data_IF_371137352501
#
_entry.id   IF_371137352501
#
_cell.length_a   1.000
_cell.length_b   1.000
_cell.length_c   1.000
_cell.angle_alpha   90.00
_cell.angle_beta   90.00
_cell.angle_gamma   90.00
#
_symmetry.space_group_name_H-M   'P 1'
#
loop_
_entity.id
_entity.type
_entity.pdbx_description
1 polymer ?
#
# COMPACT_ATOMS: atom_id res chain seq x y z
N UNK A 1 -2.24 8.68 -26.27
CA UNK A 1 -3.30 6.86 -26.37
C UNK A 1 -2.27 6.77 -24.91
N UNK A 2 -1.09 6.72 -24.62
CA UNK A 2 0.03 6.32 -24.58
C UNK A 2 -0.47 6.50 -22.83
N UNK A 3 -0.05 8.17 -22.83
CA UNK A 3 -0.44 8.47 -21.30
C UNK A 3 -1.96 7.93 -20.57
N UNK A 4 -2.95 7.63 -21.18
CA UNK A 4 -3.86 6.64 -20.55
C UNK A 4 -4.12 5.23 -20.29
N UNK A 5 -3.04 4.85 -21.11
CA UNK A 5 -3.25 3.34 -20.90
C UNK A 5 -2.19 3.32 -19.76
N UNK A 6 -1.08 4.10 -19.15
CA UNK A 6 -0.21 3.69 -18.53
C UNK A 6 -1.19 3.98 -16.89
N UNK A 7 -1.59 5.43 -17.07
CA UNK A 7 -2.52 5.53 -15.64
C UNK A 7 -3.56 4.69 -15.79
N UNK A 8 -4.17 3.57 -16.43
CA UNK A 8 -5.15 2.71 -16.78
C UNK A 8 -4.48 1.67 -15.78
N UNK A 9 -3.00 1.74 -15.95
CA UNK A 9 -2.40 0.29 -15.33
C UNK A 9 -1.75 0.97 -14.33
N UNK A 10 -1.74 1.83 -14.07
CA UNK A 10 -0.75 2.40 -12.42
C UNK A 10 -1.80 2.80 -11.55
N UNK A 11 -3.45 2.80 -11.94
CA UNK A 11 -4.52 2.82 -11.15
C UNK A 11 -5.03 1.46 -10.96
N UNK A 12 -4.97 0.61 -11.67
CA UNK A 12 -5.73 -0.91 -11.27
C UNK A 12 -5.20 -2.05 -10.43
N UNK A 13 -2.84 -1.37 -10.43
CA UNK A 13 -2.35 -2.04 -10.00
C UNK A 13 -2.30 -1.27 -8.41
N UNK A 14 -2.54 -0.40 -8.34
CA UNK A 14 -2.53 0.27 -7.29
C UNK A 14 -3.95 -0.29 -5.69
N UNK A 15 -5.06 -0.39 -6.99
CA UNK A 15 -6.64 -0.78 -6.82
C UNK A 15 -6.53 -2.28 -6.10
N UNK A 16 -5.55 -2.89 -6.70
CA UNK A 16 -5.41 -4.45 -6.28
C UNK A 16 -4.67 -4.62 -5.45
N UNK A 17 -3.62 -3.68 -5.43
CA UNK A 17 -2.94 -3.79 -3.95
C UNK A 17 -3.02 -3.14 -2.79
N UNK A 18 -4.00 -2.18 -2.84
CA UNK A 18 -4.62 -1.49 -1.85
C UNK A 18 -5.91 -2.39 -1.17
N UNK A 19 -6.44 -3.04 -1.91
CA UNK A 19 -7.43 -3.75 -1.58
C UNK A 19 -7.05 -5.45 -0.48
N UNK A 20 -5.77 -5.72 -1.25
CA UNK A 20 -5.50 -6.85 -0.28
C UNK A 20 -4.71 -6.06 0.89
N UNK A 21 -4.38 -5.24 0.73
CA UNK A 21 -3.91 -4.68 1.93
C UNK A 21 -4.88 -4.20 2.96
N UNK A 22 -6.04 -3.79 2.62
CA UNK A 22 -7.17 -3.53 3.27
C UNK A 22 -8.19 -4.49 3.93
N UNK A 23 -7.22 -5.31 2.87
CA UNK A 23 -8.09 -6.74 3.90
C UNK A 23 -6.91 -7.57 4.75
N UNK A 24 -6.03 -7.67 4.74
CA UNK A 24 -5.34 -8.12 6.12
C UNK A 24 -5.26 -7.09 7.26
N UNK A 25 -5.55 -5.90 7.03
CA UNK A 25 -5.74 -4.57 8.05
C UNK A 25 -6.99 -5.06 8.72
N UNK A 26 -7.99 -4.86 8.08
CA UNK A 26 -9.39 -5.65 8.59
C UNK A 26 -10.11 -6.36 8.82
N UNK A 27 -9.52 -7.98 8.07
CA UNK A 27 -10.08 -8.88 8.46
C UNK A 27 -8.71 -10.22 9.07
N UNK A 28 -7.63 -9.84 9.45
CA UNK A 28 -6.81 -10.43 9.99
C UNK A 28 -5.87 -9.54 10.99
N UNK A 29 -6.48 -8.41 11.45
CA UNK A 29 -6.01 -7.57 12.31
C UNK A 29 -4.48 -7.20 12.31
N UNK A 30 -3.60 -7.53 11.02
CA UNK A 30 -2.41 -7.58 10.80
C UNK A 30 -1.35 -5.84 11.37
N UNK A 31 -0.59 -5.96 11.75
CA UNK A 31 0.23 -4.84 11.95
C UNK A 31 0.44 -3.94 10.37
N UNK A 32 0.77 -2.61 10.40
CA UNK A 32 0.76 -1.83 9.30
C UNK A 32 1.77 -2.75 8.14
N UNK A 33 3.28 -3.18 9.30
CA UNK A 33 4.35 -3.87 8.61
C UNK A 33 3.81 -5.34 7.61
N UNK A 34 2.97 -6.16 8.40
CA UNK A 34 2.83 -7.26 8.06
C UNK A 34 1.52 -7.16 7.07
N UNK A 35 0.98 -6.28 7.06
CA UNK A 35 -0.33 -5.92 6.10
C UNK A 35 0.35 -5.69 5.07
N UNK A 36 1.92 -4.73 4.60
CA UNK A 36 2.24 -4.54 3.40
C UNK A 36 2.89 -6.16 3.04
N UNK A 37 3.58 -6.47 3.80
CA UNK A 37 4.18 -8.09 3.63
C UNK A 37 3.10 -8.75 2.55
N UNK A 38 2.16 -9.21 3.45
CA UNK A 38 1.19 -10.22 2.91
C UNK A 38 0.61 -9.84 1.46
N UNK A 39 0.15 -8.14 1.50
CA UNK A 39 -0.40 -7.60 0.11
C UNK A 39 0.51 -7.74 -0.76
N UNK A 40 1.96 -7.27 -0.48
CA UNK A 40 3.37 -7.95 -1.41
C UNK A 40 3.34 -9.16 -1.70
N UNK A 41 3.18 -9.87 -0.74
CA UNK A 41 3.34 -11.45 -1.32
C UNK A 41 2.32 -11.94 -1.84
N UNK A 42 1.01 -11.19 -2.16
CA UNK A 42 0.15 -11.92 -2.65
C UNK A 42 -0.28 -11.23 -3.92
N UNK A 43 -0.31 -9.71 -3.85
CA UNK A 43 -0.50 -9.40 -5.61
C UNK A 43 0.72 -8.77 -5.82
N UNK A 44 2.65 -8.68 -5.43
CA UNK A 44 3.37 -8.68 -6.46
C UNK A 44 3.49 -9.19 -7.09
N UNK A 45 3.15 -10.80 -6.92
CA UNK A 45 3.46 -11.83 -7.72
C UNK A 45 2.49 -11.91 -9.04
N UNK A 46 1.22 -11.54 -9.23
CA UNK A 46 0.50 -10.71 -10.21
C UNK A 46 0.77 -9.44 -10.77
N UNK A 47 1.30 -8.06 -9.98
CA UNK A 47 1.71 -7.05 -10.41
C UNK A 47 2.79 -7.28 -11.51
N UNK A 48 4.05 -8.36 -11.17
CA UNK A 48 5.19 -8.86 -12.18
C UNK A 48 5.13 -9.10 -13.43
N UNK A 49 3.74 -10.37 -13.48
CA UNK A 49 3.49 -10.98 -14.09
C UNK A 49 2.85 -10.43 -15.23
N UNK A 50 1.49 -9.36 -15.38
CA UNK A 50 1.03 -8.16 -15.90
C UNK A 50 2.27 -7.55 -16.52
N UNK A 51 3.26 -6.47 -15.66
CA UNK A 51 3.91 -5.90 -16.34
C UNK A 51 4.90 -6.76 -16.91
N UNK A 52 5.50 -7.83 -17.12
CA UNK A 52 6.13 -8.72 -17.99
C UNK A 52 5.66 -9.02 -19.00
N UNK A 53 4.18 -9.40 -19.33
CA UNK A 53 3.77 -9.42 -20.56
C UNK A 53 3.34 -7.86 -21.07
N UNK A 54 3.28 -7.14 -21.11
CA UNK A 54 3.21 -5.32 -21.11
C UNK A 54 4.60 -5.34 -21.54
N UNK A 55 5.83 -5.44 -20.89
CA UNK A 55 7.14 -5.34 -21.63
C UNK A 55 7.55 -5.78 -22.82
N UNK A 56 7.16 -7.19 -23.09
CA UNK A 56 7.32 -8.36 -23.69
C UNK A 56 6.21 -8.09 -24.97
N UNK A 57 5.18 -7.74 -24.78
CA UNK A 57 4.14 -6.85 -25.83
C UNK A 57 4.79 -5.78 -26.39
N UNK A 58 5.70 -4.41 -25.39
CA UNK A 58 5.90 -3.29 -26.41
C UNK A 58 7.29 -3.58 -26.91
N UNK A 59 8.03 -4.56 -26.41
CA UNK A 59 9.29 -5.07 -27.28
C UNK A 59 9.20 -5.29 -28.38
N UNK A 60 7.79 -6.38 -28.53
CA UNK A 60 7.67 -7.18 -29.93
C UNK A 60 7.02 -5.50 -30.89
N UNK A 61 6.27 -5.09 -30.22
CA UNK A 61 6.12 -3.63 -30.96
C UNK A 61 7.09 -2.56 -31.22
N UNK A 62 8.21 -3.10 -30.98
CA UNK A 62 9.01 -1.86 -31.22
C UNK A 62 10.12 -2.41 -31.89
N UNK A 63 9.65 -3.93 -32.47
CA UNK A 63 10.99 -4.80 -33.49
C UNK A 63 9.78 -4.41 -34.79
N UNK A 64 9.13 -3.55 -34.73
CA UNK A 64 8.43 -2.56 -35.85
C UNK A 64 9.20 -1.82 -36.76
N UNK A 65 9.37 -2.44 -38.35
CA UNK A 65 10.20 -1.22 -39.03
C UNK A 65 9.43 0.12 -39.48
N UNK A 66 8.42 0.01 -38.61
CA UNK A 66 7.89 1.65 -38.69
C UNK A 66 8.31 2.20 -37.84
N UNK A 67 9.34 3.52 -37.71
CA UNK A 67 9.64 4.17 -37.11
C UNK A 67 8.72 4.76 -35.78
N UNK A 68 7.85 5.40 -36.22
CA UNK A 68 6.60 5.35 -35.35
C UNK A 68 6.28 4.27 -33.94
N UNK A 69 6.23 3.45 -34.35
CA UNK A 69 5.61 1.84 -33.57
C UNK A 69 6.97 1.89 -33.06
N UNK A 70 8.52 1.67 -33.56
CA UNK A 70 9.84 1.23 -32.93
C UNK A 70 9.82 2.18 -31.56
N UNK A 71 9.54 4.03 -31.80
CA UNK A 71 9.69 4.70 -31.15
C UNK A 71 8.79 4.97 -30.23
N UNK A 72 7.52 4.40 -30.22
CA UNK A 72 6.13 4.44 -28.90
C UNK A 72 6.96 3.19 -28.04
N UNK A 73 6.83 2.02 -29.13
CA UNK A 73 7.77 0.60 -28.54
C UNK A 73 8.51 0.87 -27.20
N UNK A 74 9.53 1.40 -27.65
CA UNK A 74 10.90 1.75 -26.76
C UNK A 74 10.08 2.49 -25.45
N UNK A 75 10.06 3.52 -25.18
CA UNK A 75 9.32 4.75 -25.02
C UNK A 75 8.27 4.11 -23.94
N UNK A 76 7.33 3.29 -24.41
CA UNK A 76 6.31 3.00 -23.43
C UNK A 76 6.68 1.28 -22.34
N UNK A 77 7.58 1.11 -22.92
CA UNK A 77 8.30 -0.58 -22.19
C UNK A 77 9.18 0.16 -21.44
N UNK A 78 10.37 1.63 -21.43
CA UNK A 78 10.73 1.65 -20.22
C UNK A 78 9.36 2.79 -18.96
N UNK A 79 8.55 3.27 -19.52
CA UNK A 79 7.77 3.83 -19.12
C UNK A 79 6.64 3.20 -17.85
N UNK A 80 6.64 1.59 -18.76
CA UNK A 80 5.95 1.07 -17.62
C UNK A 80 6.80 0.25 -16.55
N UNK A 81 8.15 0.14 -16.60
CA UNK A 81 9.26 -0.20 -15.98
C UNK A 81 8.95 0.26 -14.80
N UNK A 82 9.24 1.77 -15.38
CA UNK A 82 9.75 2.64 -14.13
C UNK A 82 8.48 2.90 -13.10
N UNK A 83 7.27 2.78 -13.60
CA UNK A 83 6.12 2.44 -12.91
C UNK A 83 5.74 1.48 -11.85
N UNK A 84 5.99 0.50 -12.48
CA UNK A 84 6.31 -0.68 -11.67
C UNK A 84 7.47 -0.68 -10.64
N UNK A 85 8.46 0.06 -10.95
CA UNK A 85 9.34 0.32 -10.13
C UNK A 85 9.02 1.36 -8.95
N UNK A 86 8.32 2.42 -9.36
CA UNK A 86 7.47 3.56 -8.66
C UNK A 86 6.43 2.62 -7.64
N UNK A 87 5.51 1.75 -8.27
CA UNK A 87 4.44 1.02 -7.29
C UNK A 87 5.29 0.20 -6.29
N UNK A 88 6.44 -0.38 -6.61
CA UNK A 88 6.78 -1.28 -5.45
C UNK A 88 7.96 -0.87 -4.55
N UNK A 89 8.15 0.84 -4.75
CA UNK A 89 9.00 1.71 -3.94
C UNK A 89 8.20 2.28 -3.15
N UNK A 90 7.49 2.99 -3.95
CA UNK A 90 6.60 4.34 -3.24
C UNK A 90 5.35 4.17 -2.67
N UNK A 91 4.90 2.84 -3.34
CA UNK A 91 3.49 2.51 -2.64
C UNK A 91 3.68 1.86 -1.28
N UNK A 92 4.40 0.72 -1.00
CA UNK A 92 4.46 0.84 0.42
C UNK A 92 4.83 1.56 1.51
N UNK A 93 5.90 2.65 1.61
CA UNK A 93 6.15 3.81 2.69
C UNK A 93 5.03 4.54 2.53
N UNK A 94 4.29 5.17 1.36
CA UNK A 94 3.00 6.03 1.50
C UNK A 94 1.60 5.40 2.48
N UNK A 95 1.99 4.25 1.63
CA UNK A 95 0.49 3.06 3.05
C UNK A 95 1.48 3.21 4.72
N UNK A 96 2.09 2.78 4.82
CA UNK A 96 2.89 3.03 6.15
C UNK A 96 2.25 4.66 6.65
N UNK A 97 2.91 5.53 5.93
CA UNK A 97 2.67 6.88 6.44
C UNK A 97 1.18 7.24 6.68
N UNK A 98 0.33 6.46 6.08
CA UNK A 98 -1.29 7.28 6.04
C UNK A 98 -1.75 6.32 7.38
N UNK A 99 -1.28 5.10 7.65
CA UNK A 99 -1.76 4.19 8.48
C UNK A 99 -1.05 4.93 9.97
N UNK A 100 0.23 5.38 9.96
CA UNK A 100 0.52 5.81 11.23
C UNK A 100 0.20 7.25 11.62
N UNK A 101 -0.37 8.24 10.65
CA UNK A 101 -1.48 8.73 10.98
C UNK A 101 -2.87 8.54 11.76
N UNK A 102 -3.48 7.77 11.10
CA UNK A 102 -4.63 6.76 11.07
C UNK A 102 -4.67 6.50 12.83
N UNK A 103 -3.48 5.77 13.44
CA UNK A 103 -3.37 5.48 14.59
C UNK A 103 -3.30 6.24 15.32
N UNK A 104 -2.52 7.24 15.05
CA UNK A 104 -2.20 8.68 16.00
C UNK A 104 -3.40 9.79 16.56
N UNK A 105 -4.33 9.18 16.13
CA UNK A 105 -5.97 9.30 16.42
C UNK A 105 -6.21 8.97 17.95
N UNK A 106 -6.30 7.77 17.83
CA UNK A 106 -6.53 6.26 19.17
C UNK A 106 -6.17 6.74 20.47
N UNK A 107 -6.33 8.23 20.87
CA UNK A 107 -6.51 8.27 22.33
C UNK A 107 -6.72 6.85 23.17
N UNK A 108 -5.92 6.27 24.06
CA UNK A 108 -5.86 5.43 24.65
C UNK A 108 -7.46 5.43 25.75
N UNK A 109 -8.71 4.58 25.55
CA UNK A 109 -9.52 4.30 26.56
C UNK A 109 -8.82 4.91 28.11
N UNK A 110 -9.93 6.09 28.22
CA UNK A 110 -10.08 6.69 29.36
C UNK A 110 -10.30 5.70 30.69
N UNK A 111 -10.85 4.56 30.54
CA UNK A 111 -10.77 3.81 31.56
C UNK A 111 -9.36 3.42 32.43
N UNK A 112 -8.06 3.42 31.45
CA UNK A 112 -6.84 3.12 32.12
C UNK A 112 -6.71 4.54 33.15
N UNK A 113 -7.11 5.85 33.16
CA UNK A 113 -6.99 7.02 33.76
C UNK A 113 -7.90 6.95 34.89
N UNK A 114 -9.09 6.12 34.74
CA UNK A 114 -9.86 6.17 36.11
C UNK A 114 -9.46 4.91 36.89
N UNK A 115 -8.84 4.18 36.39
CA UNK A 115 -8.37 3.02 37.50
C UNK A 115 -7.25 3.31 38.64
N UNK A 116 -6.58 4.18 38.56
CA UNK A 116 -5.66 4.76 39.47
C UNK A 116 -6.37 5.97 40.22
N UNK A 117 -7.42 6.53 39.56
CA UNK A 117 -7.96 7.71 40.48
C UNK A 117 -8.81 6.99 41.83
N UNK A 118 -9.38 5.83 41.96
CA UNK A 118 -10.27 5.22 42.54
C UNK A 118 -9.27 4.73 43.79
N UNK A 119 -7.81 3.59 43.42
CA UNK A 119 -7.27 3.51 43.85
C UNK A 119 -6.88 4.27 45.33
N UNK A 120 -6.07 5.50 44.49
CA UNK A 120 -5.81 6.79 45.29
C UNK A 120 -6.93 7.36 46.37
N UNK A 121 -8.13 7.40 45.79
CA UNK A 121 -9.41 7.55 46.61
C UNK A 121 -9.53 6.84 48.01
N UNK A 122 -9.45 5.48 47.71
CA UNK A 122 -9.56 4.66 48.80
C UNK A 122 -8.70 4.19 49.74
N UNK A 123 -7.57 5.11 49.52
CA UNK A 123 -6.41 4.65 50.47
C UNK A 123 -6.57 5.68 51.95
N UNK A 124 -7.68 6.48 52.07
CA UNK A 124 -7.76 7.02 53.51
C UNK A 124 -8.63 6.34 54.26
N UNK A 125 -7.50 6.00 55.38
CA UNK A 125 -8.21 5.67 56.26
C UNK A 125 -9.49 6.47 57.36
N UNK A 126 -10.92 5.99 57.42
CA UNK A 126 -11.82 6.89 58.18
C UNK A 126 -11.02 7.02 60.02
N UNK A 127 -11.17 8.70 59.81
CA UNK A 127 -10.65 9.46 60.82
C UNK A 127 -11.87 8.76 62.04
N UNK A 128 -11.66 8.39 63.00
CA UNK A 128 -12.69 7.49 63.79
C UNK A 128 -12.38 8.89 64.89
N UNK A 129 -14.22 8.81 65.58
CA UNK A 129 -14.41 9.62 66.24
C UNK A 129 -13.82 10.50 67.48
#
# INVERSE_FOLDING_TARGET
>A
MVSALTLGIVVDDTVHFLSKYRRARRELGCAPTDAVRVAFRTVGRALLTTSLVLVVGFVVVSLSSFELNSGMGRLTALVIALALFADFFLLPPLLMKIDADSDSGASPPDDFAAGTSWQERNRTPPSSP
#
